data_IF_191255846990
#
_entry.id   IF_191255846990
#
_cell.length_a   1.000
_cell.length_b   1.000
_cell.length_c   1.000
_cell.angle_alpha   90.00
_cell.angle_beta   90.00
_cell.angle_gamma   90.00
#
_symmetry.space_group_name_H-M   'P 1'
#
loop_
_entity.id
_entity.type
_entity.pdbx_description
1 polymer ?
#
# COMPACT_ATOMS: atom_id res chain seq x y z
N UNK A 1 28.30 23.36 -39.07
CA UNK A 1 28.54 21.97 -38.59
C UNK A 1 28.27 21.96 -37.56
N UNK A 2 26.79 22.16 -36.79
CA UNK A 2 26.57 22.54 -35.70
C UNK A 2 24.82 21.89 -35.84
N UNK A 3 24.46 20.63 -36.27
CA UNK A 3 23.56 19.89 -36.08
C UNK A 3 22.75 18.76 -36.07
N UNK A 4 24.17 17.66 -35.09
CA UNK A 4 23.74 16.58 -35.59
C UNK A 4 23.91 15.62 -33.87
N UNK A 5 23.80 16.82 -33.31
CA UNK A 5 24.51 15.71 -31.11
C UNK A 5 23.02 15.74 -30.88
N UNK A 6 21.78 15.84 -30.78
CA UNK A 6 20.55 15.69 -29.84
C UNK A 6 19.41 14.83 -30.22
N UNK A 7 19.92 13.98 -31.16
CA UNK A 7 19.22 13.10 -31.08
C UNK A 7 19.21 11.47 -30.82
N UNK A 8 20.28 11.37 -29.94
CA UNK A 8 20.55 10.13 -29.04
C UNK A 8 20.12 9.89 -27.92
N UNK A 9 19.40 10.41 -26.56
CA UNK A 9 19.18 10.45 -25.61
C UNK A 9 17.83 9.73 -25.23
N UNK A 10 16.80 9.65 -26.60
CA UNK A 10 15.56 9.56 -25.89
C UNK A 10 15.19 7.82 -25.55
N UNK A 11 16.35 6.98 -26.14
CA UNK A 11 16.24 5.72 -26.12
C UNK A 11 16.98 5.09 -24.62
N UNK A 12 17.93 5.78 -23.86
CA UNK A 12 18.57 5.44 -22.58
C UNK A 12 17.83 5.50 -21.44
N UNK A 13 16.63 6.25 -21.06
CA UNK A 13 15.71 6.49 -20.47
C UNK A 13 14.66 5.71 -20.07
N UNK A 14 14.57 4.86 -21.12
CA UNK A 14 13.37 3.55 -21.37
C UNK A 14 14.09 2.41 -21.25
N UNK A 15 15.70 2.22 -21.14
CA UNK A 15 15.92 1.24 -20.63
C UNK A 15 15.92 1.02 -19.11
N UNK A 16 16.58 2.33 -18.47
CA UNK A 16 16.59 2.27 -17.10
C UNK A 16 15.58 1.98 -16.63
N UNK A 17 14.09 2.58 -16.75
CA UNK A 17 13.07 2.22 -15.98
C UNK A 17 12.38 0.35 -16.24
N UNK A 18 13.18 -0.18 -16.97
CA UNK A 18 12.92 -1.96 -17.37
C UNK A 18 13.65 -2.36 -16.71
N UNK A 19 14.84 -1.88 -16.53
CA UNK A 19 15.79 -2.61 -15.37
C UNK A 19 15.77 -2.41 -13.93
N UNK A 20 15.38 -1.32 -13.47
CA UNK A 20 14.62 -1.47 -11.84
C UNK A 20 14.11 -2.38 -11.61
N UNK A 21 12.67 -2.71 -12.00
CA UNK A 21 12.14 -4.12 -12.06
C UNK A 21 13.08 -5.26 -11.90
N UNK A 22 14.00 -5.64 -12.80
CA UNK A 22 14.76 -6.79 -12.53
C UNK A 22 15.97 -7.19 -11.34
N UNK A 23 16.02 -6.21 -10.79
CA UNK A 23 17.03 -5.87 -10.10
C UNK A 23 16.35 -6.43 -8.72
N UNK A 24 15.18 -6.02 -8.66
CA UNK A 24 13.91 -6.34 -7.38
C UNK A 24 13.33 -7.31 -8.15
N UNK A 25 13.13 -8.09 -8.72
CA UNK A 25 12.73 -9.26 -9.47
C UNK A 25 13.12 -10.35 -8.97
N UNK A 26 15.11 -10.42 -9.20
CA UNK A 26 15.98 -11.50 -8.67
C UNK A 26 16.38 -11.53 -7.23
N UNK A 27 16.33 -10.33 -6.47
CA UNK A 27 16.31 -10.01 -4.84
C UNK A 27 15.07 -10.40 -4.69
N UNK A 28 13.97 -10.77 -4.66
CA UNK A 28 12.40 -11.17 -4.71
C UNK A 28 12.49 -12.56 -4.46
N UNK A 29 13.01 -13.13 -5.66
CA UNK A 29 12.65 -15.07 -5.50
C UNK A 29 14.33 -15.46 -4.94
N UNK A 30 15.39 -14.53 -4.80
CA UNK A 30 16.34 -15.20 -3.99
C UNK A 30 15.76 -14.89 -1.88
N UNK A 31 15.17 -13.71 -2.15
CA UNK A 31 15.12 -13.48 -0.72
C UNK A 31 13.83 -14.38 -0.13
N UNK A 32 12.61 -14.45 -0.86
CA UNK A 32 11.45 -15.30 -0.55
C UNK A 32 11.34 -16.10 0.58
N UNK A 33 12.79 -17.23 -0.05
CA UNK A 33 12.58 -18.81 0.48
C UNK A 33 13.77 -18.55 1.40
N UNK A 34 14.47 -18.41 1.36
CA UNK A 34 15.96 -18.10 2.35
C UNK A 34 15.48 -16.69 3.72
N UNK A 35 15.22 -15.57 3.14
CA UNK A 35 15.22 -14.69 4.12
C UNK A 35 14.15 -14.96 5.27
N UNK A 36 13.15 -15.34 4.59
CA UNK A 36 11.72 -16.01 5.72
C UNK A 36 12.65 -17.38 6.49
N UNK A 37 13.34 -18.47 6.02
CA UNK A 37 14.15 -18.96 7.06
C UNK A 37 14.91 -18.12 8.20
N UNK A 38 15.64 -17.28 7.58
CA UNK A 38 16.98 -16.62 8.44
C UNK A 38 16.30 -16.30 9.71
N UNK A 39 15.11 -15.42 9.31
CA UNK A 39 13.76 -15.15 10.33
C UNK A 39 12.63 -15.75 11.20
N UNK A 40 12.71 -16.65 10.42
CA UNK A 40 11.81 -17.68 11.72
C UNK A 40 12.03 -18.18 12.63
N UNK A 41 11.63 -17.51 13.68
CA UNK A 41 11.80 -17.58 15.20
C UNK A 41 11.18 -19.16 15.15
N UNK A 42 12.11 -20.14 15.88
CA UNK A 42 11.30 -21.46 16.08
C UNK A 42 9.67 -21.16 16.61
N UNK A 43 8.86 -21.75 16.45
CA UNK A 43 7.59 -21.50 17.17
C UNK A 43 7.41 -22.55 18.15
N UNK A 44 8.55 -22.45 18.87
CA UNK A 44 8.49 -24.05 19.60
C UNK A 44 9.31 -23.53 20.83
N UNK A 45 8.35 -22.48 22.08
CA UNK A 45 8.97 -22.28 23.03
C UNK A 45 8.37 -20.99 24.34
N UNK A 46 7.83 -19.95 23.70
CA UNK A 46 7.37 -19.20 24.50
C UNK A 46 5.59 -19.22 24.32
N UNK A 47 4.59 -20.33 24.71
CA UNK A 47 3.34 -19.83 24.91
C UNK A 47 3.29 -20.50 26.34
N UNK A 48 3.57 -19.46 27.46
CA UNK A 48 2.44 -20.09 28.48
C UNK A 48 3.23 -18.36 29.34
N UNK A 49 1.97 -17.76 29.79
CA UNK A 49 1.69 -16.95 30.83
C UNK A 49 1.77 -15.50 30.33
N UNK A 50 0.24 -15.23 29.46
CA UNK A 50 -0.01 -13.80 29.91
C UNK A 50 0.34 -12.44 29.46
N UNK A 51 -0.35 -11.62 28.53
CA UNK A 51 -1.49 -10.94 29.75
C UNK A 51 -3.21 -11.10 28.84
N UNK A 52 -4.20 -11.80 29.10
CA UNK A 52 -5.63 -12.32 28.91
C UNK A 52 -6.38 -10.26 28.97
N UNK A 53 -5.44 -9.41 30.24
CA UNK A 53 -5.89 -8.16 30.17
C UNK A 53 -5.62 -7.41 28.92
N UNK A 54 -4.55 -7.41 28.08
CA UNK A 54 -4.18 -6.47 26.94
C UNK A 54 -4.72 -7.09 25.88
N UNK A 55 -5.22 -7.97 26.03
CA UNK A 55 -6.12 -8.71 24.65
C UNK A 55 -7.36 -8.11 25.01
N UNK A 56 -7.99 -8.33 25.74
CA UNK A 56 -9.20 -7.54 26.59
C UNK A 56 -9.87 -6.09 26.03
N UNK A 57 -8.83 -5.38 26.28
CA UNK A 57 -8.53 -3.63 26.04
C UNK A 57 -8.70 -3.57 24.54
N UNK A 58 -7.30 -3.86 24.02
CA UNK A 58 -7.29 -3.63 23.06
C UNK A 58 -8.30 -4.88 21.64
N UNK A 59 -9.18 -6.05 22.06
CA UNK A 59 -9.98 -6.64 21.55
C UNK A 59 -11.48 -5.39 21.56
N UNK A 60 -11.82 -4.77 22.72
CA UNK A 60 -12.91 -4.40 23.10
C UNK A 60 -12.90 -2.69 21.83
N UNK A 61 -11.47 -1.89 22.17
CA UNK A 61 -11.73 -0.80 21.23
C UNK A 61 -11.32 -1.49 19.56
N UNK A 62 -10.85 -2.30 18.93
CA UNK A 62 -10.57 -2.96 17.87
C UNK A 62 -12.13 -3.39 17.37
N UNK A 63 -13.25 -3.56 18.18
CA UNK A 63 -15.11 -4.00 17.94
C UNK A 63 -15.50 -2.75 18.14
N UNK A 64 -14.94 -1.95 18.77
CA UNK A 64 -15.89 0.02 18.84
C UNK A 64 -15.31 0.67 17.42
N UNK A 65 -14.05 0.31 16.71
CA UNK A 65 -13.24 1.03 15.46
C UNK A 65 -14.05 0.18 14.46
N UNK A 66 -14.18 -1.14 14.30
CA UNK A 66 -14.79 -1.93 13.41
C UNK A 66 -16.33 -1.42 13.29
N UNK A 67 -17.14 -1.41 14.24
CA UNK A 67 -18.06 -0.80 14.13
C UNK A 67 -18.64 0.83 13.55
N UNK A 68 -17.56 1.17 13.23
CA UNK A 68 -18.08 2.43 12.65
C UNK A 68 -17.70 2.19 11.10
N UNK A 69 -16.87 0.96 10.33
CA UNK A 69 -16.76 1.48 8.83
C UNK A 69 -18.41 0.57 8.40
N UNK A 70 -19.79 0.28 9.25
CA UNK A 70 -20.62 -0.15 8.40
C UNK A 70 -21.76 1.28 8.50
N UNK A 71 -21.31 2.99 9.02
CA UNK A 71 -21.72 3.66 8.82
C UNK A 71 -21.42 4.67 7.49
N UNK A 72 -20.52 4.20 6.52
CA UNK A 72 -20.17 4.43 5.54
C UNK A 72 -21.08 3.34 4.57
N UNK A 73 -21.68 2.39 4.51
CA UNK A 73 -22.85 1.45 3.63
C UNK A 73 -23.73 1.23 3.60
N UNK A 74 -24.66 2.38 4.87
CA UNK A 74 -25.99 2.31 4.56
C UNK A 74 -26.45 4.08 4.66
N UNK A 75 -27.42 4.70 3.42
CA UNK A 75 -28.45 5.42 3.84
C UNK A 75 -29.19 4.29 4.00
N UNK A 76 -30.37 4.69 5.17
CA UNK A 76 -31.14 4.05 5.70
C UNK A 76 -32.09 3.11 4.24
N UNK A 77 -32.07 2.01 4.70
CA UNK A 77 -32.65 0.60 4.04
C UNK A 77 -34.26 1.05 3.83
N UNK A 78 -34.43 1.48 4.92
CA UNK A 78 -36.00 1.56 5.16
C UNK A 78 -36.85 3.01 3.93
N UNK A 79 -36.01 3.48 3.12
CA UNK A 79 -36.57 4.16 2.00
C UNK A 79 -36.29 3.90 0.68
N UNK A 80 -36.75 3.43 -0.19
CA UNK A 80 -37.15 2.93 -1.89
C UNK A 80 -36.50 3.86 -2.58
N UNK A 81 -35.73 4.95 -1.99
CA UNK A 81 -35.22 5.54 -3.38
C UNK A 81 -33.44 5.46 -3.14
N UNK A 82 -33.23 4.82 -4.61
CA UNK A 82 -32.08 5.30 -5.16
C UNK A 82 -31.06 6.61 -4.50
N UNK A 83 -30.04 5.93 -3.41
CA UNK A 83 -29.25 7.50 -3.07
C UNK A 83 -28.88 7.74 -4.01
N UNK A 84 -28.83 9.31 -4.03
CA UNK A 84 -28.55 10.29 -5.26
C UNK A 84 -27.01 10.59 -5.17
N UNK A 85 -26.54 10.32 -6.20
CA UNK A 85 -24.96 10.09 -6.49
C UNK A 85 -24.47 11.29 -5.62
N UNK A 86 -25.47 12.59 -5.53
CA UNK A 86 -25.11 13.57 -4.17
C UNK A 86 -24.70 13.27 -2.83
N UNK A 87 -25.61 12.43 -2.34
CA UNK A 87 -25.51 11.25 -1.14
C UNK A 87 -23.72 11.08 -0.88
N UNK A 88 -23.82 10.04 -2.22
CA UNK A 88 -21.99 9.04 -1.75
C UNK A 88 -20.82 10.55 -1.99
N UNK A 89 -21.63 11.57 -2.33
CA UNK A 89 -20.27 12.72 -2.99
C UNK A 89 -20.28 13.64 -1.53
N UNK A 90 -20.89 13.41 -1.23
CA UNK A 90 -20.92 14.21 0.54
C UNK A 90 -19.90 13.45 1.56
N UNK A 91 -19.94 12.18 1.29
CA UNK A 91 -19.00 11.01 2.54
C UNK A 91 -17.77 11.10 1.98
N UNK A 92 -17.36 10.45 0.72
CA UNK A 92 -16.01 10.65 0.22
C UNK A 92 -15.52 11.94 0.03
N UNK A 93 -14.78 12.37 0.65
CA UNK A 93 -14.15 13.84 0.16
C UNK A 93 -14.00 13.94 -1.52
N UNK A 94 -13.81 15.19 -2.32
CA UNK A 94 -13.17 15.33 -3.39
C UNK A 94 -11.44 14.93 -3.09
N UNK A 95 -10.77 14.35 -4.08
CA UNK A 95 -9.64 14.33 -4.40
C UNK A 95 -8.31 15.39 -4.22
N UNK A 96 -8.96 16.71 -4.52
CA UNK A 96 -8.44 18.45 -4.51
C UNK A 96 -8.48 18.51 -2.99
N UNK A 97 -10.09 18.48 -2.43
CA UNK A 97 -9.70 18.74 -0.86
C UNK A 97 -8.67 18.13 0.03
N UNK A 98 -8.40 16.54 -0.14
CA UNK A 98 -7.23 15.77 0.40
C UNK A 98 -6.24 16.39 -0.16
N UNK A 99 -5.76 16.46 -1.17
CA UNK A 99 -5.00 17.07 -1.60
C UNK A 99 -4.60 18.72 -1.30
N UNK A 100 -5.02 18.84 -1.32
CA UNK A 100 -5.00 20.36 -0.32
C UNK A 100 -4.46 20.38 0.92
N UNK A 101 -4.75 19.53 1.85
CA UNK A 101 -4.80 18.89 3.27
C UNK A 101 -3.58 18.65 3.34
N UNK A 102 -2.76 17.66 2.57
CA UNK A 102 -1.59 16.72 2.18
C UNK A 102 -0.60 18.18 2.33
N UNK A 103 -0.96 19.19 1.39
CA UNK A 103 -0.07 20.33 0.99
C UNK A 103 0.01 21.69 2.26
N UNK A 104 -1.02 21.74 2.70
CA UNK A 104 -1.56 22.53 3.66
C UNK A 104 -0.56 22.15 4.56
N UNK A 105 -0.79 20.99 5.48
CA UNK A 105 0.11 20.24 6.28
C UNK A 105 2.06 19.88 5.81
N UNK A 106 2.02 19.98 4.55
CA UNK A 106 3.46 19.82 4.31
C UNK A 106 3.90 21.27 3.96
N UNK A 107 3.38 22.35 3.32
CA UNK A 107 4.17 23.45 3.43
C UNK A 107 4.55 24.16 5.11
N UNK A 108 3.86 23.38 6.07
CA UNK A 108 3.58 24.42 7.20
C UNK A 108 4.82 23.70 7.93
N UNK A 109 4.58 22.38 7.41
CA UNK A 109 6.03 21.62 8.10
C UNK A 109 7.59 21.93 7.48
N UNK A 110 7.50 22.47 5.98
CA UNK A 110 8.64 23.16 5.57
C UNK A 110 9.17 24.53 6.29
N UNK A 111 7.72 24.97 6.46
CA UNK A 111 7.67 26.34 7.16
C UNK A 111 8.41 26.20 8.22
N UNK A 112 7.72 25.69 8.84
CA UNK A 112 8.78 25.09 10.28
C UNK A 112 10.21 25.04 10.21
N UNK A 113 10.50 24.26 9.42
CA UNK A 113 11.60 23.63 9.66
C UNK A 113 12.95 24.72 9.10
N UNK A 114 12.09 25.49 7.86
CA UNK A 114 13.04 27.08 8.09
C UNK A 114 13.47 28.18 8.88
N UNK A 115 12.41 28.15 9.31
CA UNK A 115 12.26 28.93 10.67
C UNK A 115 13.04 28.38 11.26
N UNK A 116 13.49 27.11 12.40
CA UNK A 116 14.64 26.90 12.98
C UNK A 116 15.69 26.43 12.58
N UNK A 117 15.67 25.69 11.07
CA UNK A 117 17.31 25.15 10.60
C UNK A 117 17.76 25.75 9.27
N UNK A 118 16.96 26.57 9.05
CA UNK A 118 17.29 27.64 7.20
C UNK A 118 16.44 27.01 6.59
N UNK A 119 16.47 28.19 5.48
CA UNK A 119 15.98 27.63 4.56
C UNK A 119 16.88 26.46 3.52
N UNK A 120 17.87 26.18 3.33
CA UNK A 120 18.98 25.16 2.49
C UNK A 120 18.36 23.74 3.40
N UNK A 121 18.11 23.98 4.84
CA UNK A 121 17.75 22.49 5.42
C UNK A 121 16.18 22.36 4.92
N UNK A 122 15.44 23.18 5.27
CA UNK A 122 13.99 22.94 4.70
C UNK A 122 13.81 22.80 3.29
N UNK A 123 14.48 23.24 2.01
CA UNK A 123 14.47 22.66 1.09
C UNK A 123 14.28 21.02 0.90
N UNK A 124 15.75 21.08 1.00
CA UNK A 124 16.55 19.27 1.54
C UNK A 124 15.68 18.52 2.04
N UNK A 125 14.92 18.99 3.23
CA UNK A 125 14.01 17.89 3.70
C UNK A 125 12.60 18.22 2.89
N UNK A 126 12.15 18.81 2.46
CA UNK A 126 11.32 18.85 1.62
C UNK A 126 11.35 17.93 0.57
N UNK A 127 12.12 18.12 -0.89
CA UNK A 127 12.50 17.37 -1.33
C UNK A 127 12.78 15.73 -1.17
N UNK A 128 13.54 15.71 0.14
CA UNK A 128 13.56 14.09 0.34
C UNK A 128 12.54 13.54 0.68
N UNK A 129 11.45 14.27 1.75
CA UNK A 129 9.91 13.80 2.06
C UNK A 129 9.25 13.52 0.57
N UNK A 130 9.26 14.59 0.27
CA UNK A 130 7.88 14.05 -1.35
C UNK A 130 8.41 13.05 -1.84
N UNK A 131 10.16 13.26 -2.05
CA UNK A 131 10.36 11.69 -3.32
C UNK A 131 10.74 10.86 -2.65
N UNK A 132 10.73 10.34 -1.06
CA UNK A 132 10.17 9.03 -0.46
C UNK A 132 8.97 8.90 -0.55
N UNK A 133 7.79 10.16 -0.56
CA UNK A 133 6.36 9.55 -0.57
C UNK A 133 6.58 9.06 -2.15
N UNK A 134 6.70 9.80 -3.25
CA UNK A 134 6.50 9.13 -4.56
C UNK A 134 7.51 8.08 -4.54
N UNK A 135 8.28 7.51 -3.99
CA UNK A 135 9.24 6.17 -3.88
C UNK A 135 8.30 4.88 -3.73
N UNK A 136 7.73 5.12 -2.87
CA UNK A 136 7.02 4.01 -1.58
C UNK A 136 5.51 3.91 -2.57
N UNK A 137 4.94 5.45 -3.16
CA UNK A 137 3.64 5.33 -3.82
C UNK A 137 3.61 4.38 -5.19
N UNK A 138 5.15 4.41 -5.83
CA UNK A 138 5.46 3.66 -7.24
C UNK A 138 5.78 2.26 -6.70
N UNK A 139 5.91 2.10 -5.30
CA UNK A 139 6.75 1.04 -5.13
C UNK A 139 5.53 -0.05 -4.46
N UNK A 140 4.37 0.58 -4.19
CA UNK A 140 3.19 -0.20 -3.41
C UNK A 140 2.24 -0.33 -4.68
N UNK A 141 2.33 0.69 -6.23
CA UNK A 141 1.82 0.18 -6.87
C UNK A 141 2.11 -0.62 -7.88
N UNK A 142 3.40 -0.91 -8.03
CA UNK A 142 4.62 -1.87 -8.43
C UNK A 142 3.83 -3.34 -8.10
N UNK A 143 4.43 -3.18 -6.53
CA UNK A 143 4.38 -4.53 -5.86
C UNK A 143 2.75 -4.82 -6.07
N UNK A 144 1.70 -4.06 -5.59
CA UNK A 144 0.25 -4.74 -6.27
C UNK A 144 -0.19 -5.05 -7.51
N UNK A 145 0.49 -4.18 -8.33
CA UNK A 145 -0.16 -4.36 -9.88
C UNK A 145 0.52 -5.50 -10.45
N UNK A 146 1.95 -5.47 -10.32
CA UNK A 146 3.00 -6.89 -11.33
C UNK A 146 3.09 -7.92 -9.94
N UNK A 147 3.35 -7.98 -9.05
CA UNK A 147 3.17 -8.66 -8.22
C UNK A 147 2.11 -9.06 -7.98
N UNK A 148 1.32 -9.08 -6.90
CA UNK A 148 0.12 -9.07 -6.19
C UNK A 148 -1.07 -10.23 -7.08
N UNK A 149 -1.26 -8.99 -8.36
CA UNK A 149 -2.22 -9.17 -9.63
C UNK A 149 -1.28 -10.24 -10.63
N UNK A 150 -0.13 -10.34 -10.33
CA UNK A 150 0.97 -11.17 -11.36
C UNK A 150 0.67 -10.62 -12.69
N UNK A 151 0.55 -9.50 -12.69
CA UNK A 151 0.90 -8.59 -14.46
C UNK A 151 1.54 -8.51 -14.50
N UNK A 152 3.56 -8.56 -13.90
CA UNK A 152 4.46 -9.53 -14.10
C UNK A 152 4.62 -10.23 -15.32
N UNK A 153 3.86 -11.64 -15.52
CA UNK A 153 3.94 -12.76 -16.12
C UNK A 153 3.38 -12.65 -17.19
N UNK A 154 3.02 -11.18 -17.90
CA UNK A 154 2.12 -10.86 -18.91
C UNK A 154 3.10 -9.56 -19.31
N UNK A 155 4.34 -8.99 -19.09
CA UNK A 155 4.93 -8.60 -19.11
C UNK A 155 5.84 -9.17 -20.54
N UNK A 156 6.25 -8.09 -21.62
CA UNK A 156 7.12 -9.19 -22.72
C UNK A 156 8.71 -9.49 -22.54
N UNK A 157 9.33 -8.53 -21.38
CA UNK A 157 10.45 -8.90 -20.22
C UNK A 157 10.32 -10.29 -19.81
N UNK A 158 9.68 -10.09 -18.60
CA UNK A 158 9.00 -11.33 -18.00
C UNK A 158 9.03 -12.31 -18.48
N UNK A 159 8.46 -12.40 -19.92
CA UNK A 159 8.28 -13.76 -20.73
C UNK A 159 9.56 -14.22 -21.67
N UNK A 160 9.97 -13.27 -22.36
CA UNK A 160 11.53 -13.11 -22.84
C UNK A 160 12.80 -14.11 -22.11
N UNK A 161 12.75 -13.50 -20.56
CA UNK A 161 13.63 -13.84 -19.55
C UNK A 161 13.26 -15.44 -19.19
N UNK A 162 11.66 -15.69 -18.74
CA UNK A 162 11.78 -17.04 -18.67
C UNK A 162 11.73 -18.03 -20.20
N UNK A 163 11.60 -17.68 -21.24
CA UNK A 163 12.15 -18.11 -22.07
C UNK A 163 13.47 -19.15 -22.25
N UNK A 164 14.50 -17.43 -21.63
CA UNK A 164 15.64 -17.87 -21.93
C UNK A 164 16.46 -18.59 -20.73
N UNK A 165 15.92 -18.40 -19.62
CA UNK A 165 16.28 -18.53 -18.36
C UNK A 165 15.76 -19.88 -17.70
N UNK A 166 15.12 -20.19 -18.35
CA UNK A 166 13.74 -21.56 -17.95
C UNK A 166 12.64 -21.49 -16.71
N UNK A 167 12.76 -19.93 -16.44
CA UNK A 167 12.02 -19.27 -14.96
C UNK A 167 10.86 -19.81 -15.07
N UNK A 168 10.28 -19.93 -14.08
CA UNK A 168 8.47 -20.29 -13.69
C UNK A 168 7.92 -19.42 -13.94
N UNK A 169 6.64 -18.97 -14.25
CA UNK A 169 5.66 -18.09 -13.45
C UNK A 169 5.61 -17.41 -12.16
N UNK A 170 5.51 -16.42 -11.65
CA UNK A 170 4.85 -15.97 -10.88
C UNK A 170 4.29 -16.37 -10.10
N UNK A 171 3.62 -17.29 -8.97
CA UNK A 171 2.57 -17.32 -8.11
C UNK A 171 1.85 -16.51 -7.14
N UNK A 172 0.79 -16.48 -7.03
CA UNK A 172 -0.30 -15.38 -6.13
C UNK A 172 0.67 -15.41 -4.95
N UNK A 173 0.70 -14.70 -3.90
CA UNK A 173 1.02 -14.35 -2.85
C UNK A 173 -0.60 -14.31 -1.97
N UNK A 174 -1.46 -15.77 -2.43
CA UNK A 174 -2.64 -15.25 -1.81
C UNK A 174 -3.77 -14.08 -1.91
N UNK A 175 -3.37 -13.33 -3.11
CA UNK A 175 -3.74 -11.54 -2.75
C UNK A 175 -4.98 -11.90 -4.25
N UNK A 176 -4.84 -13.10 -5.14
CA UNK A 176 -6.24 -12.89 -6.01
C UNK A 176 -7.07 -13.71 -5.52
N UNK A 177 -7.02 -14.54 -4.66
CA UNK A 177 -7.74 -15.33 -3.86
C UNK A 177 -8.60 -14.41 -2.60
N UNK A 178 -7.57 -13.45 -2.00
CA UNK A 178 -8.11 -12.42 -1.65
C UNK A 178 -10.07 -11.46 -1.99
N UNK A 179 -9.14 -11.17 -3.28
CA UNK A 179 -10.43 -10.44 -4.46
C UNK A 179 -11.26 -11.55 -4.52
N UNK A 180 -11.09 -13.04 -4.85
CA UNK A 180 -12.08 -13.67 -5.60
C UNK A 180 -13.19 -13.43 -3.95
N UNK A 181 -12.45 -14.26 -2.72
CA UNK A 181 -13.27 -13.96 -1.58
C UNK A 181 -14.12 -12.46 -1.00
N UNK A 182 -13.91 -11.47 -1.75
CA UNK A 182 -13.93 -10.24 -1.04
C UNK A 182 -15.67 -9.81 -2.04
N UNK A 183 -16.94 -9.76 -1.23
CA UNK A 183 -17.85 -9.48 -1.64
C UNK A 183 -18.14 -8.01 -1.95
N UNK A 184 -19.05 -7.72 -2.52
CA UNK A 184 -19.78 -6.10 -3.11
C UNK A 184 -19.58 -5.18 -2.20
N UNK A 185 -19.76 -5.59 -0.67
CA UNK A 185 -19.99 -4.98 0.12
C UNK A 185 -18.33 -4.61 1.28
N UNK A 186 -17.96 -5.37 0.28
CA UNK A 186 -15.79 -5.12 1.09
C UNK A 186 -15.70 -5.88 2.17
N UNK A 187 -16.54 -6.96 2.53
CA UNK A 187 -16.55 -8.22 3.65
C UNK A 187 -16.11 -9.32 2.57
N UNK A 188 -15.97 -10.13 3.76
CA UNK A 188 -14.90 -11.16 2.90
C UNK A 188 -15.72 -12.54 3.01
N UNK A 189 -15.75 -13.64 2.12
CA UNK A 189 -16.76 -14.77 2.21
C UNK A 189 -16.08 -15.61 3.29
N UNK A 190 -17.14 -16.52 3.73
CA UNK A 190 -16.75 -17.28 5.12
C UNK A 190 -16.54 -18.25 4.86
N UNK A 191 -16.65 -18.87 3.52
CA UNK A 191 -15.64 -19.90 3.18
C UNK A 191 -13.73 -19.71 2.42
N UNK A 192 -12.92 -19.78 3.21
CA UNK A 192 -12.04 -19.38 2.58
C UNK A 192 -11.24 -20.09 1.35
N UNK A 193 -10.49 -19.62 0.72
CA UNK A 193 -9.92 -21.08 -0.46
C UNK A 193 -8.81 -20.80 0.16
N UNK A 194 -8.27 -22.42 -0.10
CA UNK A 194 -7.65 -23.12 0.86
C UNK A 194 -6.08 -22.41 0.99
N UNK A 195 -5.38 -21.44 -0.01
CA UNK A 195 -4.11 -20.90 0.19
C UNK A 195 -4.37 -20.16 1.51
N UNK A 196 -5.49 -19.18 1.12
CA UNK A 196 -5.37 -18.07 2.64
C UNK A 196 -5.66 -18.78 4.42
N UNK A 197 -6.25 -20.21 4.25
CA UNK A 197 -6.73 -20.76 5.34
C UNK A 197 -5.71 -20.59 6.61
N UNK A 198 -4.44 -20.64 5.98
CA UNK A 198 -3.21 -19.95 7.41
C UNK A 198 -2.96 -18.34 7.47
N UNK A 199 -3.46 -17.65 6.38
CA UNK A 199 -3.01 -16.34 6.98
C UNK A 199 -4.55 -15.50 7.71
N UNK A 200 -4.55 -15.17 8.77
CA UNK A 200 -5.59 -14.50 9.63
C UNK A 200 -6.28 -13.71 9.25
N UNK A 201 -5.27 -13.02 8.20
CA UNK A 201 -5.82 -11.56 8.10
C UNK A 201 -5.85 -11.59 6.07
N UNK A 202 -5.95 -12.81 5.80
CA UNK A 202 -6.34 -13.72 4.56
C UNK A 202 -5.76 -12.17 3.47
N UNK A 203 -4.56 -12.15 3.10
CA UNK A 203 -3.54 -11.08 1.99
C UNK A 203 -3.97 -9.42 2.76
N UNK A 204 -4.55 -9.13 3.59
CA UNK A 204 -4.69 -8.08 3.84
C UNK A 204 -3.81 -6.70 4.91
N UNK A 205 -2.84 -7.96 5.82
CA UNK A 205 -1.79 -7.47 6.18
C UNK A 205 -0.52 -8.12 5.91
N UNK A 206 0.73 -7.03 6.42
CA UNK A 206 2.02 -7.54 6.15
C UNK A 206 2.44 -7.63 7.87
N UNK A 207 3.52 -9.02 7.32
CA UNK A 207 4.18 -9.63 8.43
C UNK A 207 5.13 -8.90 8.69
N UNK A 208 6.00 -9.01 9.71
CA UNK A 208 7.45 -8.65 9.82
C UNK A 208 8.69 -8.87 8.18
N UNK A 209 8.24 -10.22 8.23
CA UNK A 209 9.04 -10.91 6.53
C UNK A 209 8.80 -9.68 5.44
N UNK A 210 7.34 -9.30 5.25
CA UNK A 210 7.25 -9.02 4.12
C UNK A 210 7.47 -7.48 4.14
N UNK A 211 7.35 -6.82 5.89
CA UNK A 211 7.79 -5.85 5.76
C UNK A 211 9.46 -5.29 6.02
N UNK A 212 10.51 -6.17 5.82
CA UNK A 212 11.51 -6.62 6.03
C UNK A 212 11.77 -6.68 4.17
N UNK A 213 11.13 -7.33 3.59
CA UNK A 213 11.73 -7.24 1.93
C UNK A 213 11.23 -6.16 1.56
N UNK A 214 9.52 -5.34 1.52
CA UNK A 214 9.45 -4.40 1.61
C UNK A 214 10.56 -2.76 1.15
N UNK A 215 11.43 -2.98 2.76
CA UNK A 215 12.21 -2.31 3.49
C UNK A 215 13.54 -2.09 1.90
N UNK A 216 13.99 -3.45 2.27
CA UNK A 216 14.73 -3.89 0.98
C UNK A 216 14.64 -3.09 -0.25
N UNK A 217 13.60 -3.55 -1.02
CA UNK A 217 13.29 -2.72 -2.32
C UNK A 217 12.92 -1.42 -2.23
N UNK A 218 12.55 -0.62 -1.26
CA UNK A 218 12.67 0.63 -1.31
C UNK A 218 13.65 1.57 -0.62
N UNK A 219 14.63 0.95 -0.07
CA UNK A 219 15.90 1.23 0.86
C UNK A 219 16.58 1.09 -0.82
N UNK A 220 16.82 0.36 -2.01
CA UNK A 220 17.53 0.33 -3.04
C UNK A 220 17.35 1.61 -3.95
N UNK A 221 15.89 2.05 -3.74
CA UNK A 221 15.54 3.25 -4.71
C UNK A 221 15.95 4.48 -3.80
N UNK A 222 15.51 4.64 -2.49
CA UNK A 222 15.18 5.83 -1.44
C UNK A 222 16.64 5.82 -1.29
N UNK A 223 18.44 5.14 -0.90
CA UNK A 223 19.19 5.43 -0.67
C UNK A 223 19.91 6.38 -1.80
N UNK A 224 19.92 5.83 -3.04
CA UNK A 224 20.47 6.76 -4.04
C UNK A 224 19.75 8.09 -4.72
N UNK A 225 18.27 8.46 -4.59
CA UNK A 225 17.81 9.45 -4.19
C UNK A 225 18.17 10.49 -3.29
N UNK A 226 18.16 10.09 -2.07
CA UNK A 226 18.00 10.70 -1.12
C UNK A 226 19.59 11.18 -0.75
N UNK A 227 20.49 10.71 -1.30
CA UNK A 227 21.68 10.97 -1.45
C UNK A 227 22.39 11.83 -2.79
N UNK A 228 21.93 11.74 -3.18
CA UNK A 228 21.28 13.39 -4.51
C UNK A 228 20.62 14.32 -4.18
N UNK A 229 19.81 14.18 -3.15
CA UNK A 229 19.68 15.25 -2.83
C UNK A 229 20.44 15.76 -1.18
N UNK A 230 21.87 15.20 -1.15
CA UNK A 230 22.32 15.99 -0.69
C UNK A 230 22.67 14.90 1.11
N UNK A 231 21.44 14.27 1.15
CA UNK A 231 21.47 13.43 2.40
C UNK A 231 22.29 12.65 2.60
N UNK A 232 22.83 12.68 4.20
CA UNK A 232 23.62 11.34 4.85
C UNK A 232 23.07 10.34 4.80
N UNK A 233 24.07 9.03 4.89
CA UNK A 233 23.55 7.83 5.23
C UNK A 233 22.33 7.75 6.22
N UNK A 234 23.08 8.13 7.19
CA UNK A 234 22.36 8.03 8.46
C UNK A 234 20.84 8.73 8.42
N UNK A 235 21.17 10.11 7.68
CA UNK A 235 19.55 10.62 7.77
C UNK A 235 18.19 10.02 6.88
N UNK A 236 19.36 9.64 5.78
CA UNK A 236 18.92 8.77 4.93
C UNK A 236 17.95 7.63 5.43
N UNK A 237 18.87 6.39 6.03
CA UNK A 237 18.34 5.05 7.26
C UNK A 237 17.44 5.91 8.26
N UNK A 238 17.48 7.06 8.63
CA UNK A 238 16.47 7.42 10.06
C UNK A 238 14.87 8.04 9.12
N UNK A 239 15.27 8.77 8.10
CA UNK A 239 14.14 8.77 7.45
C UNK A 239 13.48 7.54 6.51
N UNK A 240 14.28 6.30 5.90
CA UNK A 240 13.55 5.14 5.77
C UNK A 240 12.68 4.90 6.42
N UNK A 241 12.96 4.42 7.85
CA UNK A 241 12.50 3.74 8.90
C UNK A 241 11.23 4.30 8.91
N UNK A 242 11.54 5.62 9.35
CA UNK A 242 10.13 6.13 10.08
C UNK A 242 9.27 6.36 8.69
N UNK A 243 9.93 6.50 7.67
CA UNK A 243 8.47 6.39 6.33
C UNK A 243 8.00 4.83 6.11
N UNK A 244 8.90 3.82 6.08
CA UNK A 244 8.47 2.75 5.71
C UNK A 244 7.43 2.33 7.14
N UNK A 245 8.34 2.44 8.31
CA UNK A 245 7.17 2.35 9.77
C UNK A 245 5.75 3.05 10.08
N UNK A 246 5.50 3.96 9.19
CA UNK A 246 4.10 4.94 9.23
C UNK A 246 3.70 4.16 7.62
N UNK A 247 4.07 3.76 6.48
CA UNK A 247 3.73 2.97 5.46
C UNK A 247 3.08 2.05 6.34
N UNK A 248 3.47 1.21 6.75
CA UNK A 248 3.14 0.21 7.47
C UNK A 248 1.78 0.04 8.34
N UNK A 249 2.27 0.92 9.63
CA UNK A 249 1.28 1.38 9.93
C UNK A 249 -0.38 1.87 9.86
N UNK A 250 0.08 2.79 8.46
CA UNK A 250 -1.50 2.80 7.90
C UNK A 250 -1.66 1.80 7.12
N UNK A 251 -0.85 1.03 6.65
CA UNK A 251 -1.71 0.16 5.84
C UNK A 251 -2.01 -1.28 6.86
N UNK A 252 -1.53 -1.62 7.83
CA UNK A 252 -2.17 -2.49 9.18
C UNK A 252 -3.08 -1.94 9.65
N UNK A 253 -3.37 -0.89 9.58
CA UNK A 253 -4.61 -0.03 10.32
C UNK A 253 -5.58 0.11 9.54
N UNK A 254 -5.42 0.20 8.42
CA UNK A 254 -6.62 0.79 7.44
C UNK A 254 -7.07 -0.38 6.39
N UNK A 255 -5.71 -0.79 5.68
CA UNK A 255 -6.44 -2.58 4.55
C UNK A 255 -7.60 -4.03 5.50
N UNK A 256 -6.81 -3.92 6.30
CA UNK A 256 -7.65 -5.03 7.20
C UNK A 256 -9.16 -4.44 7.32
N UNK A 257 -8.80 -3.46 8.13
CA UNK A 257 -10.60 -2.75 8.63
C UNK A 257 -11.17 -2.36 7.69
N UNK A 258 -10.69 -2.05 6.21
CA UNK A 258 -11.63 -2.23 5.07
C UNK A 258 -12.42 -3.38 4.80
N UNK A 259 -11.89 -4.03 5.38
CA UNK A 259 -12.53 -5.77 4.83
C UNK A 259 -13.21 -6.19 6.17
N UNK A 260 -13.16 -5.38 7.46
CA UNK A 260 -13.74 -5.98 8.53
C UNK A 260 -13.19 -6.92 9.38
N UNK A 261 -12.01 -6.92 8.88
CA UNK A 261 -11.02 -7.55 9.62
C UNK A 261 -10.51 -7.26 11.00
N UNK A 262 -9.94 -8.39 11.92
CA UNK A 262 -9.49 -7.46 13.20
C UNK A 262 -8.27 -7.05 12.70
N UNK A 263 -7.36 -6.27 14.09
CA UNK A 263 -6.06 -5.14 13.78
C UNK A 263 -4.82 -6.60 14.09
N UNK A 264 -3.99 -6.40 13.07
CA UNK A 264 -2.78 -7.06 13.29
C UNK A 264 -2.27 -6.86 14.40
N UNK A 265 -1.79 -7.51 15.79
CA UNK A 265 -0.97 -8.11 16.73
C UNK A 265 0.48 -7.44 16.23
N UNK A 266 1.16 -6.55 16.69
CA UNK A 266 2.62 -6.39 16.92
C UNK A 266 3.53 -7.69 16.46
N UNK A 267 3.07 -8.66 17.08
CA UNK A 267 4.00 -10.10 16.87
C UNK A 267 3.90 -10.71 15.31
N UNK A 268 2.38 -10.19 14.37
CA UNK A 268 3.05 -10.76 12.98
C UNK A 268 3.73 -9.60 12.55
N UNK A 269 3.30 -8.18 12.96
CA UNK A 269 3.64 -6.95 11.79
C UNK A 269 3.84 -5.43 12.66
N UNK A 270 3.37 -4.54 11.83
CA UNK A 270 3.24 -3.62 12.81
C UNK A 270 1.85 -3.53 13.21
N UNK A 271 1.64 -3.27 14.53
CA UNK A 271 -0.05 -3.17 15.18
C UNK A 271 -0.66 -2.41 14.90
N UNK A 272 -2.14 -2.80 14.29
CA UNK A 272 -3.33 -1.95 13.29
C UNK A 272 -3.28 -1.35 14.02
N UNK A 273 -3.75 -1.18 15.13
CA UNK A 273 -4.26 -0.54 16.29
C UNK A 273 -3.31 0.42 16.62
N UNK A 274 -2.16 1.44 16.07
CA UNK A 274 -1.33 2.57 16.15
C UNK A 274 -1.52 3.67 15.34
N UNK A 275 -2.61 3.42 14.55
CA UNK A 275 -3.23 5.06 13.98
C UNK A 275 -4.81 4.32 13.53
N UNK A 276 -5.11 3.94 15.02
CA UNK A 276 -6.65 3.52 14.64
C UNK A 276 -7.50 5.20 14.67
N UNK A 277 -7.24 6.10 14.98
CA UNK A 277 -7.83 7.26 15.04
C UNK A 277 -8.35 7.90 13.46
N UNK A 278 -7.45 6.67 12.17
CA UNK A 278 -7.09 7.50 11.16
C UNK A 278 -8.37 6.81 10.50
N UNK A 279 -9.13 5.41 11.03
CA UNK A 279 -10.18 5.18 10.52
C UNK A 279 -11.80 5.73 10.45
N UNK A 280 -11.60 7.29 10.71
CA UNK A 280 -12.85 8.28 11.46
C UNK A 280 -12.31 9.37 10.30
N UNK A 281 -10.93 9.47 10.44
CA UNK A 281 -10.81 10.68 9.19
C UNK A 281 -11.53 10.76 7.79
N UNK A 282 -11.36 12.03 7.02
CA UNK A 282 -11.73 11.80 5.08
C UNK A 282 -10.79 11.05 4.25
N UNK A 283 -9.54 10.89 5.34
CA UNK A 283 -8.44 10.27 4.33
C UNK A 283 -9.08 9.16 3.95
N UNK A 284 -9.33 8.08 5.26
CA UNK A 284 -9.42 7.02 5.14
C UNK A 284 -10.99 6.72 4.61
N UNK A 285 -12.32 7.63 4.49
CA UNK A 285 -13.58 7.30 3.30
C UNK A 285 -12.47 7.56 2.40
N UNK A 286 -11.59 8.29 1.99
CA UNK A 286 -10.83 8.64 0.33
C UNK A 286 -10.43 6.93 -0.21
N UNK A 287 -9.62 6.80 0.84
CA UNK A 287 -8.76 5.39 0.55
C UNK A 287 -9.54 4.43 0.21
N UNK A 288 -10.71 4.07 1.23
CA UNK A 288 -11.71 2.54 1.45
C UNK A 288 -12.10 3.00 -0.34
N UNK A 289 -13.33 3.99 -0.10
CA UNK A 289 -13.61 4.68 -1.53
C UNK A 289 -12.85 3.77 -2.78
N UNK A 290 -11.65 4.26 -2.37
CA UNK A 290 -11.00 3.93 -3.67
C UNK A 290 -10.13 2.87 -3.78
N UNK A 291 -10.30 2.11 -2.50
CA UNK A 291 -9.93 0.16 -2.79
C UNK A 291 -10.88 -0.55 -3.22
N UNK A 292 -12.06 -0.10 -2.52
CA UNK A 292 -13.32 -0.22 -2.56
C UNK A 292 -13.28 -0.65 -4.00
N UNK A 293 -13.38 0.49 -5.10
CA UNK A 293 -13.13 0.65 -6.59
C UNK A 293 -12.00 0.04 -7.21
N UNK A 294 -11.46 -0.65 -6.49
CA UNK A 294 -10.21 -1.46 -7.01
C UNK A 294 -10.26 -3.06 -7.36
N UNK A 295 -11.44 -3.03 -6.14
CA UNK A 295 -12.14 -4.83 -5.89
C UNK A 295 -13.80 -4.87 -6.88
N UNK A 296 -13.96 -3.70 -7.10
CA UNK A 296 -15.36 -3.57 -8.11
C UNK A 296 -14.59 -3.51 -9.81
N UNK A 297 -13.47 -3.10 -10.07
CA UNK A 297 -13.46 -2.86 -11.51
C UNK A 297 -13.21 -4.65 -11.90
N UNK A 298 -13.49 -4.70 -13.05
CA UNK A 298 -13.61 -5.76 -13.52
C UNK A 298 -11.94 -6.33 -13.69
N UNK A 299 -11.39 -7.80 -12.92
CA UNK A 299 -10.20 -8.27 -13.22
C UNK A 299 -9.35 -7.28 -12.23
N UNK A 300 -9.63 -6.30 -11.09
CA UNK A 300 -9.15 -5.07 -10.57
C UNK A 300 -7.98 -4.73 -11.25
N UNK A 301 -8.70 -3.87 -12.24
CA UNK A 301 -7.44 -3.43 -12.97
C UNK A 301 -7.57 -1.61 -13.09
N UNK A 302 -7.18 -1.14 -11.85
CA UNK A 302 -7.36 0.05 -11.72
C UNK A 302 -7.06 0.32 -10.33
N UNK A 303 -6.61 1.51 -9.81
CA UNK A 303 -6.93 1.97 -7.95
C UNK A 303 -5.57 0.90 -6.95
N UNK A 304 -4.53 0.47 -7.59
CA UNK A 304 -3.70 -0.28 -6.85
C UNK A 304 -3.02 0.13 -5.71
N UNK A 305 -2.77 1.40 -5.36
CA UNK A 305 -2.58 2.03 -4.26
C UNK A 305 -3.72 1.90 -3.17
N UNK A 306 -3.32 1.21 -2.25
CA UNK A 306 -4.08 0.99 -0.92
C UNK A 306 -4.06 1.88 -0.22
N UNK A 307 -2.25 2.83 0.23
CA UNK A 307 -2.30 3.59 1.42
C UNK A 307 -1.88 4.81 0.82
N UNK A 308 -1.31 5.37 -0.50
CA UNK A 308 -0.54 5.87 -1.33
C UNK A 308 -0.76 6.30 -2.08
N UNK A 309 -2.05 6.82 -2.51
CA UNK A 309 -2.71 6.85 -4.19
C UNK A 309 -2.04 7.45 -5.38
N UNK A 310 -0.83 8.14 -4.95
CA UNK A 310 0.30 9.12 -6.08
C UNK A 310 0.11 8.23 -7.94
N UNK A 311 0.71 6.82 -7.40
CA UNK A 311 0.94 6.35 -8.71
C UNK A 311 0.26 5.99 -9.30
N UNK A 312 -1.02 5.42 -9.14
CA UNK A 312 -2.37 5.31 -9.81
C UNK A 312 -2.85 6.61 -10.74
N UNK A 313 -2.30 7.94 -10.08
CA UNK A 313 -3.10 9.27 -10.93
C UNK A 313 -1.15 9.15 -11.94
N UNK A 314 -0.44 8.95 -11.50
CA UNK A 314 0.65 9.11 -12.67
C UNK A 314 0.61 8.28 -13.89
N UNK A 315 -0.31 6.78 -13.29
CA UNK A 315 0.01 5.83 -14.47
C UNK A 315 -1.38 5.35 -15.59
N UNK A 316 -2.17 6.58 -14.61
CA UNK A 316 -3.32 6.66 -15.13
C UNK A 316 -4.35 5.39 -15.11
N UNK A 317 -3.86 4.90 -14.20
CA UNK A 317 -4.90 2.91 -13.65
C UNK A 317 -5.86 4.42 -12.36
N UNK A 318 -6.31 5.43 -11.59
CA UNK A 318 -7.02 5.39 -11.23
C UNK A 318 -8.52 5.89 -11.82
N UNK A 319 -9.28 4.86 -10.86
CA UNK A 319 -10.76 4.79 -11.57
C UNK A 319 -11.58 5.88 -10.65
N UNK A 320 -11.37 6.27 -9.64
CA UNK A 320 -12.06 7.11 -8.44
C UNK A 320 -13.37 6.21 -7.79
N UNK A 321 -14.08 6.83 -7.16
CA UNK A 321 -15.39 5.76 -6.94
C UNK A 321 -16.27 5.08 -8.15
N UNK A 322 -16.04 3.50 -7.16
CA UNK A 322 -17.05 2.54 -8.71
C UNK A 322 -17.89 1.96 -7.93
N UNK A 323 -19.45 2.40 -8.81
CA UNK A 323 -20.63 1.89 -7.79
C UNK A 323 -20.39 0.39 -7.85
N UNK A 324 -21.53 -0.24 -6.34
CA UNK A 324 -21.52 -1.49 -6.42
C UNK A 324 -22.14 -2.32 -7.79
N UNK A 325 -21.82 -3.32 -8.01
CA UNK A 325 -22.59 -3.65 -9.33
C UNK A 325 -24.08 -4.14 -9.10
N UNK A 326 -25.30 -3.41 -9.89
CA UNK A 326 -26.65 -4.05 -9.39
C UNK A 326 -26.91 -5.53 -9.12
N UNK A 327 -27.40 -5.59 -8.43
CA UNK A 327 -28.08 -6.93 -8.86
C UNK A 327 -28.73 -7.08 -9.52
N UNK A 328 -28.85 -8.15 -11.10
CA UNK A 328 -29.07 -8.52 -11.93
C UNK A 328 -30.48 -8.89 -11.37
N UNK A 329 -31.40 -8.46 -10.96
CA UNK A 329 -33.00 -8.95 -10.95
C UNK A 329 -33.14 -9.73 -11.83
#
# INVERSE_FOLDING_TARGET
MAGRLFRARRGSLRLVAAATPCILLALWQLGGDEIGAAFAVPATGLASAAPEVASTLAGRRAAAAQQLVPRLQAPDASGGGTPSGAAVANVVPPLWVVAFQGLLAYAAMVGGVAASLGSPAAIKGAVGILGMYMIMSVNEYVVHRYYQHLGINRTALSRWLRNILGMKPFKTSGHMEHHAETLDDMSLDTKPEPILDADPFRGTAFSWSVSAQMTVEIALQSYPFLWLCGWSFTASTAALVAGLSLHAMVWQTLHPAMHLLPDPPITYGFPGWSLAALRQSRYFRFLYANHEGHHRVPGAHGNYNVCFPLADHLFGTYRGYVPPKMAVA
#
